data_IF_689896270349
#
_entry.id   IF_689896270349
#
_cell.length_a   1.000
_cell.length_b   1.000
_cell.length_c   1.000
_cell.angle_alpha   90.00
_cell.angle_beta   90.00
_cell.angle_gamma   90.00
#
_symmetry.space_group_name_H-M   'P 1'
#
loop_
_entity.id
_entity.type
_entity.pdbx_description
1 polymer ?
#
# COMPACT_ATOMS: atom_id res chain seq x y z
N UNK A 1 54.55 -10.55 4.12
CA UNK A 1 55.49 -11.21 3.68
C UNK A 1 55.31 -12.59 4.77
N UNK A 2 55.08 -13.70 4.27
CA UNK A 2 54.70 -15.45 4.77
C UNK A 2 55.92 -15.59 5.12
N UNK A 3 56.76 -16.28 6.52
CA UNK A 3 57.78 -16.86 5.95
C UNK A 3 57.39 -18.13 6.57
N UNK A 4 57.43 -19.42 5.59
CA UNK A 4 56.71 -20.85 6.16
C UNK A 4 58.43 -21.43 6.94
N UNK A 5 58.44 -21.27 8.03
CA UNK A 5 59.65 -22.15 8.89
C UNK A 5 59.20 -23.61 8.89
N UNK A 6 60.18 -24.55 8.11
CA UNK A 6 60.38 -25.99 7.41
C UNK A 6 61.20 -26.07 7.96
N UNK A 7 61.54 -27.22 8.47
CA UNK A 7 62.96 -28.01 8.59
C UNK A 7 62.55 -29.34 8.66
N UNK A 8 63.07 -30.28 7.41
CA UNK A 8 62.63 -31.88 7.04
C UNK A 8 62.60 -32.34 7.85
N UNK A 9 61.22 -33.04 7.79
CA UNK A 9 60.23 -34.51 7.71
C UNK A 9 58.65 -33.85 7.94
N UNK A 10 58.22 -33.82 7.33
CA UNK A 10 56.13 -33.74 7.40
C UNK A 10 56.01 -33.64 9.01
N UNK A 11 55.67 -31.92 9.63
CA UNK A 11 55.69 -32.15 11.10
C UNK A 11 53.96 -31.95 10.94
N UNK A 12 54.04 -33.10 12.01
CA UNK A 12 52.74 -33.31 12.75
C UNK A 12 51.92 -31.69 13.29
N UNK A 13 52.64 -30.67 12.89
CA UNK A 13 51.93 -29.49 12.99
C UNK A 13 52.47 -28.15 11.68
N UNK A 14 51.76 -27.62 11.52
CA UNK A 14 52.69 -26.45 10.74
C UNK A 14 52.05 -25.37 11.52
N UNK A 15 53.15 -24.29 12.18
CA UNK A 15 52.89 -23.05 12.80
C UNK A 15 53.09 -21.54 10.91
N UNK A 16 52.10 -20.71 11.22
CA UNK A 16 51.93 -20.01 10.60
C UNK A 16 52.08 -18.37 11.26
N UNK A 17 52.47 -17.34 10.81
CA UNK A 17 52.95 -16.46 11.49
C UNK A 17 51.61 -15.41 10.32
N UNK A 18 50.70 -14.44 10.71
CA UNK A 18 50.17 -13.49 10.01
C UNK A 18 50.33 -12.31 11.17
N UNK A 19 51.09 -11.12 10.53
CA UNK A 19 51.23 -9.98 11.32
C UNK A 19 52.38 -10.34 12.84
N UNK A 20 51.63 -10.04 13.94
CA UNK A 20 52.49 -10.10 15.49
C UNK A 20 52.16 -11.84 15.80
N UNK A 21 50.73 -12.36 15.06
CA UNK A 21 49.82 -13.56 15.39
C UNK A 21 50.70 -14.97 15.09
N UNK A 22 50.86 -15.87 15.75
CA UNK A 22 51.37 -17.36 15.62
C UNK A 22 49.88 -17.78 15.36
N UNK A 23 49.46 -18.55 14.78
CA UNK A 23 48.77 -19.64 14.58
C UNK A 23 49.02 -20.94 14.29
N UNK A 24 48.38 -22.09 15.04
CA UNK A 24 48.78 -23.25 15.25
C UNK A 24 47.69 -24.38 13.80
N UNK A 25 48.25 -24.91 12.95
CA UNK A 25 47.59 -26.22 12.57
C UNK A 25 47.81 -27.19 12.34
N UNK A 26 46.68 -27.41 13.01
CA UNK A 26 47.30 -29.41 13.68
C UNK A 26 47.01 -30.24 12.94
N UNK A 27 47.62 -30.99 12.04
CA UNK A 27 47.63 -32.01 11.14
C UNK A 27 47.45 -33.50 11.78
N UNK A 28 47.70 -34.05 12.83
CA UNK A 28 47.47 -34.86 13.55
C UNK A 28 47.13 -34.66 15.14
N UNK A 29 46.67 -35.24 15.80
CA UNK A 29 46.47 -36.01 17.29
C UNK A 29 46.83 -36.85 17.98
N UNK A 30 47.62 -37.25 19.51
CA UNK A 30 47.67 -38.40 19.89
C UNK A 30 46.91 -39.25 20.01
N UNK A 31 47.40 -40.46 20.12
CA UNK A 31 46.22 -41.51 20.81
C UNK A 31 45.88 -40.93 22.03
N UNK A 32 45.90 -40.10 23.17
CA UNK A 32 44.89 -39.46 23.66
C UNK A 32 43.75 -38.28 23.67
N UNK A 33 43.77 -38.32 22.62
CA UNK A 33 42.96 -37.15 22.20
C UNK A 33 43.65 -35.57 21.88
N UNK A 34 44.73 -35.81 22.42
CA UNK A 34 45.25 -34.35 22.52
C UNK A 34 45.98 -33.46 21.18
N UNK A 35 45.68 -32.23 20.62
CA UNK A 35 46.62 -32.15 19.71
C UNK A 35 48.09 -31.58 19.91
N UNK A 36 48.77 -31.95 18.80
CA UNK A 36 50.31 -31.64 19.32
C UNK A 36 51.14 -30.64 19.27
N UNK A 37 50.77 -29.69 20.52
CA UNK A 37 50.91 -28.25 20.51
C UNK A 37 52.01 -28.26 21.20
N UNK A 38 53.04 -27.43 20.75
CA UNK A 38 54.50 -27.16 22.16
C UNK A 38 54.07 -26.37 23.15
N UNK A 39 53.71 -26.81 24.49
CA UNK A 39 53.75 -26.10 25.94
C UNK A 39 53.12 -24.49 25.84
N UNK A 40 53.88 -24.21 25.32
CA UNK A 40 53.69 -22.31 25.21
C UNK A 40 53.07 -21.95 24.21
N UNK A 41 52.28 -22.82 23.41
CA UNK A 41 51.29 -22.71 22.51
C UNK A 41 49.83 -22.84 23.15
N UNK A 42 49.93 -23.89 24.42
CA UNK A 42 48.93 -24.60 24.70
C UNK A 42 46.95 -24.09 25.04
N UNK A 43 47.17 -22.62 25.38
CA UNK A 43 46.37 -21.39 25.27
C UNK A 43 45.91 -20.78 24.05
N UNK A 44 46.52 -20.95 22.83
CA UNK A 44 45.89 -20.25 21.65
C UNK A 44 45.09 -20.90 20.90
N UNK A 45 44.55 -20.02 19.84
CA UNK A 45 43.20 -20.65 19.19
C UNK A 45 44.10 -21.30 17.58
N UNK A 46 43.58 -22.57 17.67
CA UNK A 46 44.31 -23.65 17.04
C UNK A 46 42.94 -24.05 15.53
N UNK A 47 44.05 -24.45 14.35
CA UNK A 47 42.51 -24.50 13.37
C UNK A 47 42.73 -26.12 13.00
N UNK A 48 42.15 -26.75 12.86
CA UNK A 48 42.14 -28.48 12.69
C UNK A 48 41.99 -29.19 11.10
N UNK A 49 42.67 -29.37 10.87
CA UNK A 49 42.85 -29.89 9.46
C UNK A 49 43.36 -31.65 9.92
N UNK A 50 42.88 -32.30 10.91
CA UNK A 50 43.10 -33.82 10.87
C UNK A 50 42.01 -34.44 9.97
N UNK A 51 41.43 -34.27 9.66
CA UNK A 51 40.89 -35.65 8.37
C UNK A 51 39.96 -34.40 7.23
N UNK A 52 39.58 -35.04 6.05
CA UNK A 52 39.11 -34.15 5.03
C UNK A 52 38.25 -33.23 5.25
N UNK A 53 37.26 -33.69 6.30
CA UNK A 53 35.87 -32.95 6.26
C UNK A 53 36.49 -31.73 7.09
N UNK A 54 37.16 -31.82 8.37
CA UNK A 54 37.69 -30.70 8.67
C UNK A 54 38.91 -29.93 7.86
N UNK A 55 39.47 -30.00 7.04
CA UNK A 55 40.11 -29.40 6.53
C UNK A 55 39.03 -28.69 5.77
N UNK A 56 38.20 -29.21 4.89
CA UNK A 56 37.42 -28.68 4.06
C UNK A 56 36.45 -27.08 4.65
N UNK A 57 35.87 -27.19 5.95
CA UNK A 57 35.06 -26.91 6.82
C UNK A 57 36.21 -25.52 7.46
N UNK A 58 37.50 -25.93 7.91
CA UNK A 58 38.25 -24.96 7.75
C UNK A 58 39.46 -24.18 7.14
N UNK A 59 39.10 -24.54 5.89
CA UNK A 59 39.72 -23.71 4.53
C UNK A 59 38.90 -22.58 4.55
N UNK A 60 38.15 -22.18 4.33
CA UNK A 60 37.45 -20.54 4.37
C UNK A 60 38.35 -19.69 5.48
N UNK A 61 37.92 -20.38 7.07
CA UNK A 61 38.72 -20.05 8.06
C UNK A 61 39.97 -19.76 7.88
N UNK A 62 41.11 -20.74 7.66
CA UNK A 62 42.30 -20.10 7.29
C UNK A 62 42.57 -19.24 6.02
N UNK A 63 42.23 -19.18 4.66
CA UNK A 63 42.06 -17.93 4.24
C UNK A 63 41.67 -16.49 4.61
N UNK A 64 40.50 -16.71 5.57
CA UNK A 64 39.97 -15.16 5.94
C UNK A 64 41.12 -15.00 6.82
N UNK A 65 41.58 -15.83 7.71
CA UNK A 65 42.97 -15.17 8.53
C UNK A 65 44.39 -14.54 7.81
N UNK A 66 44.52 -15.81 6.96
CA UNK A 66 45.67 -15.26 6.11
C UNK A 66 45.76 -13.66 5.60
N UNK A 67 44.25 -13.10 5.38
CA UNK A 67 43.85 -12.21 4.91
C UNK A 67 43.72 -10.95 5.54
N UNK A 68 43.45 -11.41 7.29
CA UNK A 68 42.81 -10.47 7.80
C UNK A 68 41.99 -10.21 8.14
N UNK A 69 40.71 -11.20 7.84
CA UNK A 69 39.10 -10.81 7.41
C UNK A 69 38.39 -11.36 8.70
N UNK A 70 38.16 -10.71 9.71
CA UNK A 70 37.82 -11.08 11.04
C UNK A 70 36.42 -12.06 10.62
N UNK A 71 36.33 -13.90 11.21
CA UNK A 71 35.07 -14.84 11.26
C UNK A 71 33.67 -14.13 11.24
N UNK A 72 33.43 -13.23 12.44
CA UNK A 72 32.69 -12.66 12.53
C UNK A 72 32.55 -11.01 12.45
N UNK A 73 31.30 -11.03 11.26
CA UNK A 73 31.02 -9.37 11.07
C UNK A 73 29.97 -9.02 12.28
N UNK A 74 30.07 -8.33 13.04
CA UNK A 74 28.86 -7.97 13.85
C UNK A 74 27.92 -7.18 12.99
N UNK A 75 26.35 -7.95 13.29
CA UNK A 75 25.37 -7.60 12.72
C UNK A 75 25.02 -6.04 12.63
N UNK A 76 24.46 -5.23 11.54
CA UNK A 76 24.25 -3.86 11.61
C UNK A 76 23.36 -3.92 12.37
N UNK A 77 23.18 -2.62 13.30
CA UNK A 77 22.50 -2.44 14.29
C UNK A 77 21.03 -2.03 13.54
N UNK A 78 20.26 -3.33 14.25
CA UNK A 78 18.81 -2.89 13.81
C UNK A 78 18.27 -1.11 13.55
N UNK A 79 17.64 -0.52 13.35
CA UNK A 79 16.57 0.29 13.42
C UNK A 79 16.32 0.34 14.63
N UNK A 80 15.97 1.60 15.43
CA UNK A 80 15.49 1.23 16.69
C UNK A 80 14.15 1.61 16.46
N UNK A 81 13.30 0.80 16.90
CA UNK A 81 11.43 0.86 16.45
C UNK A 81 11.17 1.77 17.06
N UNK A 82 10.13 2.06 15.84
CA UNK A 82 9.34 3.57 15.49
C UNK A 82 8.90 4.07 16.43
N UNK A 83 8.36 3.27 17.17
CA UNK A 83 7.15 3.39 18.54
C UNK A 83 8.34 4.24 19.76
N UNK A 84 9.31 4.34 19.61
CA UNK A 84 10.79 4.89 21.06
C UNK A 84 10.68 6.68 19.97
N UNK A 85 10.37 6.80 18.93
CA UNK A 85 10.30 8.08 18.36
C UNK A 85 8.93 9.06 18.61
N UNK A 86 8.09 7.95 18.94
CA UNK A 86 6.41 8.63 18.58
C UNK A 86 6.17 9.29 19.89
N UNK A 87 5.95 10.53 19.79
CA UNK A 87 5.14 11.34 20.69
C UNK A 87 3.89 10.40 21.13
N UNK A 88 3.60 9.69 22.12
CA UNK A 88 2.43 9.40 22.34
C UNK A 88 1.31 10.35 22.38
N UNK A 89 1.23 11.31 22.62
CA UNK A 89 0.00 12.65 23.08
C UNK A 89 -0.96 12.81 21.19
N UNK A 90 -0.29 12.36 20.24
CA UNK A 90 -0.31 12.23 18.99
C UNK A 90 -1.82 11.06 18.86
N UNK A 91 -3.03 11.81 18.16
CA UNK A 91 -4.04 10.79 17.89
C UNK A 91 -3.56 9.79 17.09
N UNK A 92 -2.60 9.88 16.22
CA UNK A 92 -2.19 9.08 15.16
C UNK A 92 -1.46 7.82 15.98
N UNK A 93 -0.85 7.69 17.13
CA UNK A 93 -0.37 6.76 17.68
C UNK A 93 -1.80 5.47 18.29
N UNK A 94 -2.91 5.96 18.63
CA UNK A 94 -3.79 5.52 18.68
C UNK A 94 -4.57 4.91 17.88
N UNK A 95 -4.85 5.51 16.72
CA UNK A 95 -5.07 4.37 15.51
C UNK A 95 -3.94 3.23 15.20
N UNK A 96 -2.66 3.51 15.19
CA UNK A 96 -2.04 2.68 14.67
C UNK A 96 -1.76 1.21 15.96
N UNK A 97 -2.03 1.61 17.32
CA UNK A 97 -2.10 0.62 18.51
C UNK A 97 -3.22 -0.01 17.94
N UNK A 98 -4.46 0.43 17.86
CA UNK A 98 -6.10 -0.24 17.60
C UNK A 98 -5.38 -1.22 16.53
N UNK A 99 -4.92 -0.69 15.22
CA UNK A 99 -4.75 -1.61 14.03
C UNK A 99 -3.38 -2.62 14.42
N UNK A 100 -2.87 -2.62 15.47
CA UNK A 100 -1.60 -3.46 15.87
C UNK A 100 -2.63 -4.70 16.81
N UNK A 101 -3.93 -4.02 17.59
CA UNK A 101 -4.94 -4.78 18.31
C UNK A 101 -5.53 -5.93 17.20
N UNK A 102 -6.06 -5.50 16.60
CA UNK A 102 -7.15 -5.47 15.05
C UNK A 102 -5.90 -6.76 14.20
N UNK A 103 -4.56 -7.00 13.98
CA UNK A 103 -4.04 -7.47 13.34
C UNK A 103 -3.79 -8.64 13.61
N UNK A 104 -3.27 -8.36 15.43
CA UNK A 104 -2.83 -9.52 16.34
C UNK A 104 -4.50 -10.33 16.58
N UNK A 105 -5.76 -9.76 16.20
CA UNK A 105 -6.72 -10.63 16.30
C UNK A 105 -7.23 -11.55 15.29
N UNK A 106 -6.75 -11.05 14.04
CA UNK A 106 -6.64 -11.59 12.79
C UNK A 106 -6.31 -12.67 12.81
N UNK A 107 -4.82 -12.63 12.90
CA UNK A 107 -3.91 -13.97 12.75
C UNK A 107 -3.76 -14.52 13.97
N UNK A 108 -4.48 -14.36 14.94
CA UNK A 108 -4.66 -15.25 16.31
C UNK A 108 -6.04 -15.80 16.11
N UNK A 109 -6.70 -15.45 14.81
CA UNK A 109 -8.64 -15.77 15.19
C UNK A 109 -9.26 -15.98 16.38
N UNK A 110 -9.18 -14.95 16.98
CA UNK A 110 -9.59 -14.15 18.04
C UNK A 110 -11.09 -14.36 18.36
N UNK A 111 -12.00 -14.81 18.71
CA UNK A 111 -13.52 -14.68 18.93
C UNK A 111 -14.07 -12.89 19.32
N UNK A 112 -13.01 -12.40 19.71
CA UNK A 112 -12.83 -10.47 19.64
C UNK A 112 -12.19 -9.95 18.57
N UNK A 113 -12.69 -10.86 17.55
CA UNK A 113 -11.98 -9.55 16.34
C UNK A 113 -12.80 -8.25 15.91
N UNK A 114 -14.36 -8.76 16.15
CA UNK A 114 -15.02 -8.08 15.65
C UNK A 114 -14.94 -6.67 16.47
N UNK A 115 -14.93 -6.76 17.77
CA UNK A 115 -14.56 -5.59 18.26
C UNK A 115 -13.39 -4.88 18.76
N UNK A 116 -12.18 -5.68 18.18
CA UNK A 116 -11.40 -5.08 17.86
C UNK A 116 -11.47 -3.97 16.81
N UNK A 117 -11.63 -4.88 15.49
CA UNK A 117 -12.14 -4.26 13.90
C UNK A 117 -13.04 -2.51 14.29
N UNK A 118 -13.84 -2.93 14.81
CA UNK A 118 -15.29 -1.57 15.59
C UNK A 118 -14.25 -0.90 16.43
N UNK A 119 -13.60 -0.85 16.99
CA UNK A 119 -12.80 -0.04 17.95
C UNK A 119 -11.83 0.69 17.10
N UNK A 120 -11.47 -0.46 16.26
CA UNK A 120 -10.42 0.36 15.42
C UNK A 120 -10.94 1.66 14.65
N UNK A 121 -12.03 1.18 13.78
CA UNK A 121 -12.70 1.80 12.73
C UNK A 121 -13.43 3.37 13.45
N UNK A 122 -13.99 2.95 14.62
CA UNK A 122 -13.93 3.86 15.35
C UNK A 122 -12.81 5.22 16.15
N UNK A 123 -12.15 4.81 15.93
CA UNK A 123 -10.86 5.71 16.35
C UNK A 123 -10.04 6.36 15.10
N UNK A 124 -10.68 5.38 13.92
CA UNK A 124 -10.36 6.32 12.55
C UNK A 124 -10.95 7.96 12.31
N UNK A 125 -12.30 7.25 12.30
CA UNK A 125 -14.05 7.98 12.31
C UNK A 125 -13.61 8.92 13.40
N UNK A 126 -13.37 9.22 14.95
CA UNK A 126 -13.29 10.02 15.31
C UNK A 126 -12.12 11.17 15.32
N UNK A 127 -11.26 10.85 14.70
CA UNK A 127 -9.67 11.24 14.43
C UNK A 127 -9.95 12.21 13.28
N UNK A 128 -10.90 11.80 12.67
CA UNK A 128 -11.65 12.86 11.06
C UNK A 128 -12.20 13.68 11.31
N UNK A 129 -12.99 12.86 12.55
CA UNK A 129 -13.73 14.21 12.61
C UNK A 129 -13.54 15.70 13.60
N UNK A 130 -12.66 15.24 14.30
CA UNK A 130 -11.79 16.06 15.24
C UNK A 130 -10.67 16.79 14.04
N UNK A 131 -10.56 16.22 12.87
CA UNK A 131 -10.65 17.29 12.12
C UNK A 131 -10.98 18.54 11.16
N UNK A 132 -12.72 18.19 11.07
CA UNK A 132 -13.86 18.98 10.70
C UNK A 132 -13.49 20.33 11.14
N UNK A 133 -13.04 21.15 9.88
CA UNK A 133 -13.54 22.90 9.74
C UNK A 133 -15.01 23.01 10.19
N UNK A 134 -15.55 23.26 11.38
CA UNK A 134 -16.89 23.69 11.82
C UNK A 134 -17.59 25.27 12.12
N UNK A 135 -15.93 25.94 11.89
CA UNK A 135 -16.45 27.23 11.98
C UNK A 135 -15.54 28.18 10.69
N UNK A 136 -16.06 29.49 10.73
CA UNK A 136 -15.29 30.27 9.83
C UNK A 136 -13.99 30.15 9.77
N UNK A 137 -13.44 29.67 8.83
CA UNK A 137 -11.45 29.98 9.09
C UNK A 137 -11.31 31.54 9.19
N UNK A 138 -10.56 31.43 10.16
CA UNK A 138 -9.91 33.04 10.64
C UNK A 138 -8.53 33.26 9.75
N UNK A 139 -8.28 32.01 9.42
CA UNK A 139 -6.79 32.20 8.47
C UNK A 139 -6.96 33.40 7.39
N UNK A 140 -6.41 33.97 6.14
CA UNK A 140 -6.01 34.43 5.74
C UNK A 140 -6.40 33.89 4.45
N UNK A 141 -5.24 32.26 4.53
CA UNK A 141 -4.81 31.34 3.65
C UNK A 141 -5.28 29.75 4.18
N UNK A 142 -6.75 30.00 3.75
CA UNK A 142 -7.57 28.58 3.73
C UNK A 142 -6.99 27.84 2.84
N UNK A 143 -6.47 27.65 1.99
CA UNK A 143 -6.03 27.04 1.03
C UNK A 143 -4.86 25.97 1.58
N UNK A 144 -4.16 26.72 2.32
CA UNK A 144 -2.91 26.07 3.24
C UNK A 144 -3.28 25.36 4.57
N UNK A 145 -4.80 25.78 4.98
CA UNK A 145 -5.17 24.86 6.15
C UNK A 145 -5.75 23.28 5.73
N UNK A 146 -5.91 23.08 4.68
CA UNK A 146 -6.84 22.47 3.82
C UNK A 146 -5.65 21.57 3.23
N UNK A 147 -4.47 21.95 3.02
CA UNK A 147 -3.69 21.18 2.41
C UNK A 147 -2.77 20.57 3.99
N UNK A 148 -2.58 21.24 5.31
CA UNK A 148 -2.52 20.88 6.13
C UNK A 148 -3.63 19.72 6.88
N UNK A 149 -4.80 19.80 6.78
CA UNK A 149 -5.54 18.99 7.41
C UNK A 149 -5.66 17.25 6.29
N UNK A 150 -5.61 17.90 4.96
CA UNK A 150 -4.95 16.38 4.26
C UNK A 150 -3.85 15.53 4.74
N UNK A 151 -2.86 16.37 4.90
CA UNK A 151 -1.61 16.32 5.53
C UNK A 151 -1.75 14.99 6.97
N UNK A 152 -2.47 15.47 7.71
CA UNK A 152 -3.11 14.75 8.56
C UNK A 152 -4.01 13.41 8.35
N UNK A 153 -4.87 13.92 7.36
CA UNK A 153 -5.75 12.58 7.03
C UNK A 153 -5.28 11.47 6.30
N UNK A 154 -4.00 11.64 5.95
CA UNK A 154 -3.31 10.67 5.24
C UNK A 154 -2.85 9.47 6.56
N UNK A 155 -2.36 9.63 7.35
CA UNK A 155 -2.35 8.38 8.33
C UNK A 155 -3.61 7.13 8.65
N UNK A 156 -5.14 8.14 8.83
CA UNK A 156 -6.06 7.56 8.56
C UNK A 156 -6.21 6.58 7.14
N UNK A 157 -6.40 7.24 6.32
CA UNK A 157 -6.29 6.91 4.72
C UNK A 157 -5.21 5.45 4.85
N UNK A 158 -4.01 5.61 4.99
CA UNK A 158 -2.88 4.86 5.59
C UNK A 158 -3.34 3.46 6.11
N UNK A 159 -3.72 3.31 7.44
CA UNK A 159 -4.52 2.83 8.10
C UNK A 159 -5.87 1.73 7.85
N UNK A 160 -6.28 2.75 6.92
CA UNK A 160 -7.81 1.85 6.29
C UNK A 160 -7.28 1.41 5.05
N UNK A 161 -6.37 1.78 4.65
CA UNK A 161 -5.51 0.53 3.46
C UNK A 161 -5.26 -0.57 4.07
N UNK A 162 -4.03 -0.20 5.15
CA UNK A 162 -3.66 -1.68 5.59
C UNK A 162 -4.75 -2.61 6.27
N UNK A 163 -6.08 -2.09 6.89
CA UNK A 163 -7.36 -2.81 7.12
C UNK A 163 -7.36 -3.99 6.17
N UNK A 164 -7.86 -2.72 4.91
CA UNK A 164 -8.58 -3.70 3.71
C UNK A 164 -7.31 -4.58 3.05
N UNK A 165 -5.92 -4.07 3.32
CA UNK A 165 -5.08 -5.48 2.76
C UNK A 165 -5.02 -6.86 3.65
N UNK A 166 -4.93 -6.34 5.08
CA UNK A 166 -5.01 -7.64 5.92
C UNK A 166 -6.16 -8.29 5.68
N UNK A 167 -7.82 -7.87 5.71
CA UNK A 167 -8.62 -8.44 6.13
C UNK A 167 -9.44 -8.91 4.72
N UNK A 168 -9.27 -8.16 3.58
CA UNK A 168 -9.55 -8.49 2.31
C UNK A 168 -10.07 -9.85 1.57
N UNK A 169 -8.57 -10.21 2.24
CA UNK A 169 -9.00 -11.35 1.78
C UNK A 169 -9.43 -12.79 2.17
N UNK A 170 -10.25 -12.33 3.51
CA UNK A 170 -10.96 -13.25 4.44
C UNK A 170 -12.09 -13.58 3.78
N UNK A 171 -13.03 -14.98 4.20
CA UNK A 171 -14.08 -15.47 3.08
C UNK A 171 -15.08 -15.01 4.20
N UNK A 172 -14.96 -14.13 5.07
CA UNK A 172 -15.59 -13.77 5.97
C UNK A 172 -16.51 -12.48 5.82
N UNK A 173 -18.56 -12.25 5.89
CA UNK A 173 -19.31 -11.76 5.58
C UNK A 173 -19.40 -10.25 6.27
N UNK A 174 -18.64 -10.70 7.45
CA UNK A 174 -17.63 -8.94 8.94
C UNK A 174 -17.62 -8.48 8.18
N UNK A 175 -16.41 -8.36 7.13
CA UNK A 175 -15.79 -7.68 6.75
C UNK A 175 -16.29 -7.28 5.64
N UNK A 176 -16.76 -7.55 4.56
CA UNK A 176 -17.90 -6.82 3.74
C UNK A 176 -19.07 -5.67 4.26
N UNK A 177 -19.29 -6.00 5.30
CA UNK A 177 -20.60 -5.67 6.10
C UNK A 177 -19.67 -4.44 6.60
N UNK A 178 -18.38 -4.24 7.38
CA UNK A 178 -17.98 -3.43 8.06
C UNK A 178 -17.27 -2.43 7.12
N UNK A 179 -17.34 -2.95 5.72
CA UNK A 179 -16.59 -2.06 4.82
C UNK A 179 -17.82 -1.20 4.13
N UNK A 180 -18.49 -1.65 4.04
CA UNK A 180 -20.18 -0.86 3.82
C UNK A 180 -20.21 0.24 4.44
N UNK A 181 -20.51 -0.11 5.75
CA UNK A 181 -20.71 0.82 6.79
C UNK A 181 -19.37 1.95 6.93
N UNK A 182 -18.57 1.48 6.95
CA UNK A 182 -17.47 2.70 6.26
C UNK A 182 -17.45 3.26 5.79
N UNK A 183 -17.96 3.03 4.27
CA UNK A 183 -18.23 3.93 3.19
C UNK A 183 -19.38 5.14 3.47
N UNK A 184 -20.34 4.45 4.45
CA UNK A 184 -20.89 5.07 4.84
C UNK A 184 -21.12 5.98 5.85
N UNK A 185 -20.06 6.04 6.56
CA UNK A 185 -19.41 7.15 7.52
C UNK A 185 -18.39 8.07 6.45
N UNK A 186 -17.71 7.61 5.74
CA UNK A 186 -16.76 8.55 4.66
C UNK A 186 -18.05 9.44 3.93
N UNK A 187 -19.07 9.08 3.48
CA UNK A 187 -20.28 9.67 2.91
C UNK A 187 -20.41 10.99 4.49
N UNK A 188 -20.88 10.18 5.34
CA UNK A 188 -20.97 11.44 6.24
C UNK A 188 -19.75 12.39 6.70
N UNK A 189 -18.85 12.29 6.91
CA UNK A 189 -17.62 12.90 7.13
C UNK A 189 -17.34 14.07 6.43
N UNK A 190 -17.39 13.64 4.83
CA UNK A 190 -17.60 14.92 3.65
C UNK A 190 -18.50 15.54 3.88
N UNK A 191 -19.59 15.29 4.58
CA UNK A 191 -20.17 16.61 4.10
C UNK A 191 -20.45 17.18 5.49
N UNK A 192 -21.27 18.37 5.70
CA UNK A 192 -21.66 19.35 6.72
C UNK A 192 -21.86 18.34 7.98
N UNK A 193 -21.39 19.02 9.37
CA UNK A 193 -21.95 17.77 10.45
C UNK A 193 -23.33 18.69 10.79
N UNK A 194 -24.09 17.74 11.43
CA UNK A 194 -25.31 17.64 11.66
C UNK A 194 -25.89 19.69 12.80
N UNK A 195 -24.81 20.10 13.43
CA UNK A 195 -24.63 20.85 14.47
C UNK A 195 -24.37 22.41 13.77
N UNK A 196 -24.13 22.14 12.12
CA UNK A 196 -23.57 23.13 11.46
C UNK A 196 -24.77 23.78 10.47
N UNK A 197 -25.03 24.95 10.55
CA UNK A 197 -26.92 25.68 10.23
C UNK A 197 -25.63 26.55 9.06
N UNK A 198 -24.81 27.35 9.41
CA UNK A 198 -24.27 28.02 8.56
C UNK A 198 -22.75 27.99 7.98
N UNK A 199 -22.43 28.17 7.23
CA UNK A 199 -21.10 27.05 6.35
C UNK A 199 -20.82 27.87 4.83
N UNK A 200 -19.72 27.96 4.63
CA UNK A 200 -19.03 27.78 3.05
C UNK A 200 -18.99 26.42 2.79
N UNK A 201 -19.27 25.74 2.06
CA UNK A 201 -18.95 24.10 0.48
C UNK A 201 -17.66 24.04 1.02
N UNK A 202 -16.70 24.88 0.82
CA UNK A 202 -15.22 24.72 0.84
C UNK A 202 -14.58 24.21 1.83
N UNK A 203 -15.25 24.48 3.73
CA UNK A 203 -15.09 24.13 4.54
C UNK A 203 -14.58 22.93 4.41
N UNK A 204 -15.56 22.03 4.15
CA UNK A 204 -15.33 20.46 3.83
C UNK A 204 -14.57 19.72 3.01
N UNK A 205 -13.80 20.77 2.46
CA UNK A 205 -12.98 20.20 1.00
C UNK A 205 -11.68 19.28 1.64
N UNK A 206 -11.22 19.63 2.61
CA UNK A 206 -10.39 18.63 2.85
C UNK A 206 -10.92 17.46 3.23
N UNK A 207 -12.09 16.85 3.83
CA UNK A 207 -12.56 15.81 4.36
C UNK A 207 -13.66 15.35 2.55
N UNK A 208 -13.72 15.82 1.93
CA UNK A 208 -14.11 15.59 0.61
C UNK A 208 -13.10 15.19 -0.55
N UNK A 209 -11.50 15.80 -0.33
CA UNK A 209 -10.74 15.29 -1.00
C UNK A 209 -10.51 13.79 -0.35
N UNK A 210 -10.32 13.45 0.89
CA UNK A 210 -10.07 12.66 2.16
C UNK A 210 -11.04 11.42 1.51
N UNK A 211 -12.22 11.90 1.44
CA UNK A 211 -12.85 10.78 0.78
C UNK A 211 -13.11 9.97 -0.14
N UNK A 212 -12.45 11.01 -1.15
CA UNK A 212 -12.36 10.10 -2.71
C UNK A 212 -11.30 9.93 -2.96
N UNK A 213 -10.17 10.42 -2.33
CA UNK A 213 -8.48 9.97 -2.29
C UNK A 213 -8.73 7.98 -1.50
N UNK A 214 -9.27 7.97 -0.49
CA UNK A 214 -9.28 6.62 0.67
C UNK A 214 -10.07 5.80 -0.31
N UNK A 215 -11.45 6.36 -0.61
CA UNK A 215 -11.95 5.31 -1.76
C UNK A 215 -11.14 4.37 -2.49
N UNK A 216 -10.68 5.58 -3.70
CA UNK A 216 -9.28 4.83 -4.68
C UNK A 216 -8.62 4.37 -4.26
N UNK A 217 -8.02 4.43 -2.94
CA UNK A 217 -6.86 3.40 -1.94
C UNK A 217 -7.71 2.13 -2.06
N UNK A 218 -8.77 2.40 -1.41
CA UNK A 218 -9.30 0.87 -1.03
C UNK A 218 -9.74 -0.11 -2.42
N UNK A 219 -10.57 0.25 -3.24
CA UNK A 219 -10.40 -0.24 -4.82
C UNK A 219 -9.05 -0.33 -5.04
N UNK A 220 -7.76 0.70 -4.81
CA UNK A 220 -6.83 -0.37 -4.87
C UNK A 220 -6.27 -1.37 -4.65
N UNK A 221 -6.43 -1.70 -3.35
CA UNK A 221 -5.93 -2.36 -2.05
C UNK A 221 -6.99 -3.80 -2.70
N UNK A 222 -8.03 -3.70 -2.69
CA UNK A 222 -9.06 -4.90 -3.10
C UNK A 222 -8.81 -5.41 -4.76
N UNK A 223 -8.28 -4.69 -5.83
CA UNK A 223 -7.91 -5.09 -6.76
C UNK A 223 -6.68 -5.86 -6.77
N UNK A 224 -5.72 -5.32 -5.70
CA UNK A 224 -4.24 -5.81 -5.77
C UNK A 224 -4.36 -7.38 -4.86
N UNK A 225 -5.07 -7.24 -4.03
CA UNK A 225 -5.16 -8.87 -3.20
C UNK A 225 -6.40 -9.08 -4.04
N UNK A 226 -6.78 -8.93 -5.38
CA UNK A 226 -7.56 -9.95 -6.21
C UNK A 226 -9.05 -10.26 -5.52
N UNK A 227 -9.51 -9.65 -4.73
CA UNK A 227 -10.51 -9.74 -3.95
C UNK A 227 -11.64 -9.07 -4.86
N UNK A 228 -11.99 -9.72 -5.91
CA UNK A 228 -13.00 -8.98 -6.55
C UNK A 228 -14.44 -8.81 -6.30
N UNK A 229 -14.58 -9.77 -5.62
CA UNK A 229 -15.68 -10.02 -5.06
C UNK A 229 -16.56 -9.15 -4.05
N UNK A 230 -15.61 -8.10 -3.48
CA UNK A 230 -15.68 -7.30 -2.95
C UNK A 230 -15.75 -5.56 -3.50
N UNK A 231 -14.94 -5.67 -4.34
CA UNK A 231 -14.75 -4.49 -5.55
C UNK A 231 -16.60 -4.84 -6.12
N UNK A 232 -16.96 -5.57 -6.64
CA UNK A 232 -18.13 -5.81 -6.83
C UNK A 232 -19.21 -5.09 -5.88
N UNK A 233 -19.18 -5.67 -4.82
CA UNK A 233 -19.88 -4.62 -3.56
C UNK A 233 -20.00 -3.50 -3.86
N UNK A 234 -18.80 -3.27 -3.71
CA UNK A 234 -18.52 -1.80 -2.96
C UNK A 234 -19.02 -1.07 -4.23
N UNK A 235 -18.82 -1.39 -5.85
CA UNK A 235 -19.29 -0.21 -7.04
C UNK A 235 -20.37 -0.73 -7.05
N UNK A 236 -21.36 -1.47 -6.64
CA UNK A 236 -22.35 -2.23 -6.82
C UNK A 236 -23.90 -1.64 -6.09
N UNK A 237 -23.28 -1.45 -4.46
CA UNK A 237 -24.40 -0.87 -3.22
C UNK A 237 -24.66 0.48 -3.52
N UNK A 238 -25.28 1.04 -2.72
CA UNK A 238 -26.28 2.05 -2.76
C UNK A 238 -26.21 2.40 -0.94
N UNK A 239 -25.82 3.37 -0.65
CA UNK A 239 -25.14 3.54 0.74
C UNK A 239 -25.98 4.83 1.56
N UNK A 240 -26.59 4.28 2.55
CA UNK A 240 -26.90 5.51 3.39
C UNK A 240 -26.69 6.73 2.96
N UNK A 241 -27.22 7.12 3.35
CA UNK A 241 -27.08 8.95 3.12
C UNK A 241 -27.58 9.35 4.66
N UNK A 242 -26.56 10.69 5.36
CA UNK A 242 -26.72 11.23 6.89
C UNK A 242 -28.05 12.02 7.01
N UNK A 243 -29.32 11.37 7.37
CA UNK A 243 -30.33 11.90 7.29
C UNK A 243 -30.61 13.22 7.19
N UNK A 244 -29.79 14.56 8.22
CA UNK A 244 -29.78 15.74 8.18
C UNK A 244 -29.27 16.50 6.54
N UNK A 245 -28.93 15.86 5.42
CA UNK A 245 -28.30 15.78 4.23
C UNK A 245 -29.16 15.57 3.15
N UNK A 246 -30.70 14.94 3.49
CA UNK A 246 -30.89 14.23 2.57
C UNK A 246 -32.46 14.46 2.56
N UNK A 247 -33.45 14.06 1.44
CA UNK A 247 -34.58 14.38 1.38
C UNK A 247 -35.63 13.19 0.85
N UNK A 248 -36.80 13.07 1.78
CA UNK A 248 -37.55 11.82 1.39
C UNK A 248 -37.54 10.98 0.25
N UNK A 249 -37.02 9.96 0.10
CA UNK A 249 -36.82 9.21 -1.14
C UNK A 249 -35.53 9.30 -1.97
N UNK A 250 -34.33 10.16 -1.23
CA UNK A 250 -32.82 10.25 -1.01
C UNK A 250 -32.14 9.47 -0.58
N UNK A 251 -32.68 8.94 0.16
CA UNK A 251 -31.88 7.88 1.77
C UNK A 251 -30.54 7.84 1.31
N UNK A 252 -30.82 7.34 -0.36
CA UNK A 252 -29.38 6.19 -0.40
C UNK A 252 -28.58 6.85 -1.72
N UNK A 253 -27.58 6.70 -2.01
CA UNK A 253 -26.46 6.51 -2.93
C UNK A 253 -26.02 6.04 -3.36
N UNK A 254 -25.07 5.82 -4.89
CA UNK A 254 -24.34 5.06 -5.47
C UNK A 254 -22.61 6.07 -4.94
N UNK A 255 -21.48 5.22 -5.34
CA UNK A 255 -20.23 5.55 -4.82
C UNK A 255 -20.11 6.99 -6.19
N UNK A 256 -20.98 7.55 -6.82
CA UNK A 256 -20.92 8.78 -7.43
C UNK A 256 -20.92 10.11 -6.26
N UNK A 257 -21.42 9.91 -5.18
CA UNK A 257 -21.00 11.14 -4.46
C UNK A 257 -19.42 11.19 -3.57
N UNK A 258 -19.24 9.81 -4.01
CA UNK A 258 -17.62 10.77 -3.26
C UNK A 258 -16.53 10.44 -4.48
N UNK A 259 -17.09 11.33 -5.67
CA UNK A 259 -16.34 11.88 -6.77
C UNK A 259 -16.26 13.34 -6.41
N UNK A 260 -15.05 13.95 -6.52
CA UNK A 260 -14.60 15.10 -6.80
C UNK A 260 -13.75 15.98 -7.53
N UNK A 261 -14.11 16.84 -7.44
CA UNK A 261 -13.36 18.05 -8.79
C UNK A 261 -13.69 19.43 -7.99
N UNK A 262 -12.12 20.21 -7.84
CA UNK A 262 -12.04 21.18 -7.16
C UNK A 262 -11.14 21.96 -7.75
N UNK A 263 -10.93 23.41 -8.13
CA UNK A 263 -9.83 24.00 -8.89
C UNK A 263 -9.16 25.12 -7.51
N UNK A 264 -9.70 24.79 -6.37
CA UNK A 264 -9.51 25.95 -5.42
C UNK A 264 -8.15 25.66 -4.64
N UNK A 265 -7.23 24.85 -4.76
CA UNK A 265 -5.94 24.60 -4.48
C UNK A 265 -4.90 24.63 -5.46
N UNK A 266 -5.74 25.37 -6.99
CA UNK A 266 -5.04 25.12 -7.99
C UNK A 266 -3.52 26.73 -7.85
N UNK A 267 -3.69 27.50 -7.10
CA UNK A 267 -2.90 28.52 -6.93
C UNK A 267 -2.16 27.99 -5.66
N UNK A 268 -2.04 26.88 -5.06
CA UNK A 268 -0.84 26.17 -4.35
C UNK A 268 -0.29 25.10 -4.77
N UNK A 269 -0.94 24.14 -5.78
CA UNK A 269 -0.13 22.95 -6.34
C UNK A 269 0.41 23.34 -7.45
N UNK A 270 -0.43 24.37 -8.44
CA UNK A 270 0.62 24.38 -9.84
C UNK A 270 1.57 25.32 -10.06
N UNK A 271 2.96 25.34 -10.49
CA UNK A 271 4.14 25.69 -11.12
C UNK A 271 3.40 27.01 -11.63
N UNK A 272 4.37 28.04 -11.50
CA UNK A 272 4.27 29.30 -12.03
C UNK A 272 3.74 28.78 -13.57
N UNK A 273 2.70 29.74 -14.14
CA UNK A 273 2.92 29.69 -15.73
C UNK A 273 2.19 28.68 -16.19
N UNK A 274 1.85 27.05 -14.96
CA UNK A 274 1.01 26.07 -15.78
C UNK A 274 -0.38 26.12 -15.12
N UNK A 275 -1.32 25.62 -15.69
CA UNK A 275 -2.97 25.31 -14.78
C UNK A 275 -2.64 23.48 -14.91
N UNK A 276 -2.88 22.89 -13.68
CA UNK A 276 -3.03 21.89 -13.78
C UNK A 276 -4.39 21.55 -14.14
N UNK A 277 -5.08 20.08 -14.92
CA UNK A 277 -6.01 19.91 -15.04
C UNK A 277 -7.13 19.35 -13.80
N UNK A 278 -6.53 18.84 -13.12
CA UNK A 278 -7.06 18.51 -11.68
C UNK A 278 -6.06 19.08 -10.35
N UNK A 279 -6.44 19.83 -9.98
CA UNK A 279 -5.69 19.90 -8.70
C UNK A 279 -5.40 18.82 -7.20
N UNK A 280 -6.51 18.49 -7.53
CA UNK A 280 -6.99 17.25 -5.97
C UNK A 280 -6.25 15.69 -6.76
N UNK A 281 -6.23 16.07 -8.10
CA UNK A 281 -5.34 14.17 -8.55
C UNK A 281 -3.89 14.82 -8.73
N UNK A 282 -3.39 16.09 -8.60
CA UNK A 282 -2.25 16.21 -7.96
C UNK A 282 -1.65 16.61 -7.06
N UNK A 283 -2.73 16.02 -6.26
CA UNK A 283 -2.28 16.68 -4.84
C UNK A 283 -2.09 14.72 -4.19
N UNK A 284 -3.09 14.14 -4.10
CA UNK A 284 -3.25 12.31 -4.61
C UNK A 284 -1.83 12.29 -4.74
N UNK A 285 -1.35 12.32 -6.22
CA UNK A 285 -0.45 11.73 -7.06
C UNK A 285 0.95 12.20 -5.85
N UNK A 286 0.70 13.44 -5.16
CA UNK A 286 1.68 14.16 -4.42
C UNK A 286 1.97 12.90 -3.10
N UNK A 287 0.89 13.18 -2.37
CA UNK A 287 0.11 11.91 -1.15
C UNK A 287 0.76 10.18 -1.29
N UNK A 288 0.78 10.09 -3.02
CA UNK A 288 0.99 8.96 -2.73
C UNK A 288 2.15 8.15 -3.02
N UNK A 289 2.61 7.61 -1.37
CA UNK A 289 3.91 7.48 -0.68
C UNK A 289 4.35 6.30 -0.47
N UNK A 290 3.01 5.40 -0.80
CA UNK A 290 2.60 4.28 -0.03
C UNK A 290 3.82 3.15 -1.35
N UNK A 291 4.24 2.43 -0.82
CA UNK A 291 5.85 1.33 -1.75
C UNK A 291 4.38 0.28 -2.12
N UNK A 292 3.51 -0.08 -1.35
CA UNK A 292 2.81 -1.23 -1.63
C UNK A 292 1.60 -0.68 -2.18
N UNK A 293 1.09 0.61 -2.55
CA UNK A 293 -0.11 0.75 -3.27
C UNK A 293 0.35 2.13 -3.74
N UNK A 294 0.45 1.81 -5.05
CA UNK A 294 1.33 3.20 -6.31
C UNK A 294 0.35 3.95 -6.73
N UNK A 295 0.79 4.91 -7.19
CA UNK A 295 -0.24 5.98 -8.08
C UNK A 295 -0.71 5.19 -9.44
N UNK A 296 -0.28 4.34 -9.91
CA UNK A 296 -0.61 3.70 -10.81
C UNK A 296 -1.42 2.38 -10.53
N UNK A 297 -1.44 2.29 -9.54
CA UNK A 297 -2.87 1.46 -8.65
C UNK A 297 -4.01 1.76 -8.61
N UNK A 298 -3.80 3.37 -8.16
CA UNK A 298 -4.73 4.02 -8.18
C UNK A 298 -5.66 4.70 -9.42
N UNK A 299 -4.66 5.14 -10.54
CA UNK A 299 -4.97 5.12 -12.26
C UNK A 299 -5.72 4.16 -12.61
N UNK A 300 -5.24 2.57 -11.89
CA UNK A 300 -6.27 1.36 -12.37
C UNK A 300 -7.54 1.22 -11.64
N UNK A 301 -7.49 1.73 -10.46
CA UNK A 301 -9.03 1.92 -9.77
C UNK A 301 -9.92 2.53 -9.81
N UNK A 302 -9.48 3.96 -10.48
CA UNK A 302 -9.69 5.13 -11.20
C UNK A 302 -10.97 4.49 -12.63
N UNK A 303 -9.68 3.51 -13.37
CA UNK A 303 -10.44 3.52 -14.38
C UNK A 303 -11.53 2.49 -14.13
N UNK A 304 -11.29 1.38 -13.29
CA UNK A 304 -12.34 0.14 -13.12
C UNK A 304 -13.83 0.76 -12.54
N UNK A 305 -13.72 2.23 -11.64
CA UNK A 305 -15.12 3.26 -11.05
C UNK A 305 -15.87 3.41 -12.35
N UNK A 306 -14.92 4.02 -13.45
CA UNK A 306 -14.98 4.50 -14.42
C UNK A 306 -15.83 3.72 -15.79
N UNK A 307 -15.38 2.18 -15.48
CA UNK A 307 -15.97 0.96 -16.30
C UNK A 307 -17.46 1.06 -15.51
N UNK A 308 -17.05 0.34 -14.40
CA UNK A 308 -18.79 0.27 -13.71
C UNK A 308 -19.90 1.45 -14.06
N UNK A 309 -19.70 2.87 -13.89
CA UNK A 309 -19.96 3.86 -14.51
C UNK A 309 -20.38 3.60 -16.13
N UNK A 310 -19.72 3.03 -16.99
CA UNK A 310 -20.52 2.73 -18.10
C UNK A 310 -21.14 1.89 -18.26
N UNK A 311 -21.13 1.27 -17.29
CA UNK A 311 -22.19 -0.13 -17.73
C UNK A 311 -23.26 0.39 -16.91
N UNK A 312 -23.80 1.58 -15.87
CA UNK A 312 -24.64 1.60 -14.92
C UNK A 312 -25.31 3.31 -15.10
N UNK A 313 -25.77 3.40 -16.23
CA UNK A 313 -26.26 5.30 -16.40
C UNK A 313 -26.62 5.79 -14.80
N UNK A 314 -27.11 5.05 -14.21
CA UNK A 314 -26.99 5.89 -12.75
C UNK A 314 -26.13 5.98 -11.85
N UNK A 315 -24.83 5.73 -12.28
CA UNK A 315 -23.64 6.11 -11.78
C UNK A 315 -23.08 7.01 -12.45
N UNK A 316 -22.44 8.24 -12.08
CA UNK A 316 -21.64 9.37 -12.88
C UNK A 316 -20.12 9.02 -12.13
N UNK A 317 -19.11 8.80 -13.01
CA UNK A 317 -17.49 9.29 -12.46
C UNK A 317 -17.29 9.68 -13.76
N UNK A 318 -15.99 10.45 -12.92
CA UNK A 318 -15.10 11.07 -14.11
C UNK A 318 -13.63 10.47 -13.35
N UNK A 319 -12.71 10.36 -14.39
CA UNK A 319 -11.17 9.63 -13.51
C UNK A 319 -10.63 10.83 -13.42
N UNK A 320 -9.98 11.07 -12.73
CA UNK A 320 -9.41 12.24 -12.30
C UNK A 320 -8.23 12.20 -12.16
N UNK A 321 -7.64 10.77 -11.65
CA UNK A 321 -6.10 10.08 -11.81
C UNK A 321 -5.52 9.81 -12.88
N UNK A 322 -6.61 9.69 -14.20
CA UNK A 322 -6.24 9.07 -15.69
C UNK A 322 -5.68 10.56 -16.48
N UNK A 323 -6.09 11.84 -16.01
CA UNK A 323 -5.54 12.59 -16.68
C UNK A 323 -3.90 12.84 -16.73
N UNK A 324 -3.51 11.98 -15.40
CA UNK A 324 -1.68 12.04 -15.34
C UNK A 324 -1.34 10.79 -16.28
N UNK A 325 -2.04 9.70 -16.75
CA UNK A 325 -1.92 8.43 -17.95
C UNK A 325 -0.74 9.12 -18.85
N UNK A 326 0.25 8.11 -19.01
CA UNK A 326 0.47 8.23 -20.33
C UNK A 326 -0.14 7.34 -21.41
N UNK A 327 0.01 7.79 -22.47
CA UNK A 327 -0.83 7.62 -24.10
C UNK A 327 -0.85 6.12 -24.38
N UNK A 328 0.22 5.27 -23.61
CA UNK A 328 0.45 3.96 -23.65
C UNK A 328 -0.25 3.51 -22.92
N UNK A 329 0.15 3.58 -21.72
CA UNK A 329 -0.01 3.07 -20.36
C UNK A 329 -1.24 1.78 -20.68
N UNK A 330 -0.99 0.78 -19.60
CA UNK A 330 -1.80 0.15 -19.26
C UNK A 330 -1.70 -0.74 -18.34
N UNK A 331 -2.99 -1.06 -17.77
CA UNK A 331 -2.91 -1.69 -16.68
C UNK A 331 -3.49 -3.28 -16.37
N UNK A 332 -2.57 -3.73 -15.28
CA UNK A 332 -2.62 -5.09 -15.37
C UNK A 332 -4.05 -5.76 -15.26
N UNK A 333 -4.75 -5.43 -14.88
CA UNK A 333 -6.19 -5.85 -14.51
C UNK A 333 -6.77 -6.56 -16.02
N UNK A 334 -7.03 -4.99 -16.28
CA UNK A 334 -7.32 -4.92 -17.79
C UNK A 334 -6.86 -5.66 -19.10
N UNK A 335 -4.80 -5.92 -18.63
CA UNK A 335 -4.20 -6.19 -19.86
C UNK A 335 -4.38 -7.76 -19.64
N UNK A 336 -4.55 -8.69 -18.43
CA UNK A 336 -5.16 -10.07 -18.35
C UNK A 336 -6.20 -9.83 -18.30
N UNK A 337 -7.01 -9.32 -18.85
CA UNK A 337 -8.60 -9.65 -19.09
C UNK A 337 -8.56 -9.78 -20.59
N UNK A 338 -7.47 -9.80 -21.38
CA UNK A 338 -7.84 -10.62 -22.83
C UNK A 338 -7.32 -11.85 -22.44
N UNK A 339 -6.94 -13.08 -21.77
CA UNK A 339 -6.71 -14.15 -21.30
C UNK A 339 -7.87 -14.56 -20.43
N UNK A 340 -8.95 -15.53 -20.93
CA UNK A 340 -9.97 -16.65 -20.12
C UNK A 340 -10.00 -16.25 -18.74
N UNK A 341 -8.65 -16.40 -18.30
CA UNK A 341 -8.53 -16.75 -16.83
C UNK A 341 -8.52 -15.08 -16.29
N UNK A 342 -8.06 -14.29 -16.70
CA UNK A 342 -8.51 -12.76 -16.66
C UNK A 342 -9.39 -12.09 -16.83
N UNK A 343 -10.18 -12.50 -17.57
CA UNK A 343 -11.63 -11.97 -17.68
C UNK A 343 -12.76 -12.08 -16.72
N UNK A 344 -12.50 -13.56 -16.48
CA UNK A 344 -13.02 -13.86 -15.23
C UNK A 344 -13.00 -13.17 -13.61
N UNK A 345 -12.04 -12.10 -13.74
CA UNK A 345 -12.33 -11.08 -12.67
C UNK A 345 -12.69 -10.06 -13.37
N UNK A 346 -12.47 -9.43 -14.32
CA UNK A 346 -13.64 -8.61 -14.90
C UNK A 346 -14.87 -9.25 -14.54
N UNK A 347 -15.44 -10.28 -15.28
CA UNK A 347 -17.02 -10.62 -15.24
C UNK A 347 -17.36 -10.53 -13.58
N UNK A 348 -16.64 -11.34 -12.36
CA UNK A 348 -16.95 -10.91 -11.22
C UNK A 348 -17.12 -9.53 -11.03
N UNK A 349 -16.31 -7.93 -11.14
CA UNK A 349 -16.32 -7.04 -11.12
C UNK A 349 -17.54 -6.63 -11.51
N UNK A 350 -17.92 -6.83 -12.73
CA UNK A 350 -19.00 -6.04 -13.70
C UNK A 350 -20.42 -7.19 -13.22
N UNK A 351 -20.50 -8.55 -12.50
CA UNK A 351 -21.76 -8.78 -12.86
C UNK A 351 -22.26 -9.53 -14.03
N UNK A 352 -20.91 -9.80 -15.27
CA UNK A 352 -21.52 -9.97 -16.59
C UNK A 352 -20.29 -10.28 -17.18
N UNK A 353 -20.60 -12.26 -17.41
CA UNK A 353 -19.55 -13.23 -18.15
C UNK A 353 -19.63 -13.59 -19.60
N UNK A 354 -20.18 -12.71 -20.34
CA UNK A 354 -20.31 -12.42 -21.30
C UNK A 354 -19.38 -11.75 -21.80
N UNK A 355 -18.04 -11.90 -22.87
CA UNK A 355 -17.34 -10.71 -23.05
C UNK A 355 -17.85 -9.59 -23.81
N UNK A 356 -18.75 -10.44 -25.18
CA UNK A 356 -19.16 -9.94 -25.90
C UNK A 356 -19.89 -8.78 -25.44
N UNK A 357 -20.94 -9.05 -24.29
CA UNK A 357 -21.97 -8.35 -24.01
C UNK A 357 -21.54 -7.01 -23.11
N UNK A 358 -20.43 -7.48 -22.30
CA UNK A 358 -19.66 -6.74 -21.85
C UNK A 358 -19.05 -5.73 -22.82
N UNK A 359 -18.48 -5.64 -23.71
CA UNK A 359 -17.79 -5.03 -24.46
C UNK A 359 -19.20 -4.20 -25.24
N UNK A 360 -20.21 -5.00 -25.63
CA UNK A 360 -21.10 -3.90 -26.39
C UNK A 360 -21.72 -2.88 -24.98
N UNK A 361 -22.01 -3.10 -23.81
CA UNK A 361 -22.53 -2.28 -22.79
C UNK A 361 -21.25 -1.18 -22.24
N UNK A 362 -20.04 -1.07 -22.78
CA UNK A 362 -19.14 -0.22 -22.33
C UNK A 362 -19.21 0.46 -23.07
N UNK A 363 -19.14 0.25 -24.69
CA UNK A 363 -19.30 0.76 -25.74
C UNK A 363 -20.40 2.08 -25.68
N UNK A 364 -21.24 1.36 -25.55
CA UNK A 364 -22.73 2.27 -25.13
C UNK A 364 -22.99 2.67 -24.01
N UNK A 365 -22.17 2.53 -22.81
CA UNK A 365 -22.05 3.97 -21.78
C UNK A 365 -21.02 4.94 -22.46
N UNK A 366 -20.03 4.49 -22.71
CA UNK A 366 -19.09 5.61 -23.41
C UNK A 366 -19.68 6.72 -24.42
N UNK A 367 -20.65 5.94 -25.11
CA UNK A 367 -20.88 6.96 -25.89
C UNK A 367 -21.98 7.94 -25.38
N UNK A 368 -22.89 7.02 -24.93
CA UNK A 368 -23.77 8.07 -23.89
C UNK A 368 -23.28 8.90 -22.76
N UNK A 369 -22.10 8.76 -22.37
CA UNK A 369 -21.32 10.14 -21.64
C UNK A 369 -20.69 10.89 -22.19
N UNK A 370 -21.00 10.75 -24.13
CA UNK A 370 -20.05 11.86 -24.81
C UNK A 370 -18.64 11.80 -24.01
N UNK A 371 -18.30 11.30 -23.91
CA UNK A 371 -16.42 10.88 -23.23
C UNK A 371 -15.60 11.86 -24.31
N UNK A 372 -16.17 12.19 -25.54
CA UNK A 372 -15.36 12.68 -26.59
C UNK A 372 -15.69 14.09 -26.26
N UNK A 373 -16.36 14.64 -25.10
CA UNK A 373 -16.22 16.08 -24.95
C UNK A 373 -15.52 16.70 -23.65
N UNK A 374 -14.73 15.49 -23.07
CA UNK A 374 -13.81 15.08 -22.30
C UNK A 374 -12.35 16.30 -22.68
N UNK A 375 -12.19 17.09 -23.00
CA UNK A 375 -11.46 17.66 -23.54
C UNK A 375 -9.58 17.51 -23.23
N UNK A 376 -9.92 17.64 -21.44
CA UNK A 376 -8.67 17.83 -20.34
C UNK A 376 -8.14 16.36 -20.79
N UNK A 377 -8.42 15.10 -20.97
CA UNK A 377 -7.83 14.01 -21.53
C UNK A 377 -6.89 13.63 -22.71
N UNK A 378 -7.09 14.87 -23.82
CA UNK A 378 -6.34 14.87 -25.00
C UNK A 378 -6.14 13.59 -25.80
N UNK A 379 -5.28 13.30 -26.00
CA UNK A 379 -4.95 12.16 -26.94
C UNK A 379 -5.30 10.91 -25.57
N UNK A 380 -5.29 11.09 -24.17
CA UNK A 380 -5.50 9.37 -23.42
C UNK A 380 -6.91 9.21 -23.21
N UNK A 381 -7.40 9.94 -24.25
CA UNK A 381 -9.04 9.80 -24.43
C UNK A 381 -9.68 8.14 -24.88
N UNK A 382 -9.16 7.43 -24.94
CA UNK A 382 -9.57 5.95 -25.44
C UNK A 382 -9.40 4.72 -24.09
N UNK A 383 -10.39 5.19 -23.34
CA UNK A 383 -10.99 4.65 -22.34
C UNK A 383 -11.28 2.90 -22.66
N UNK A 384 -11.92 2.75 -23.42
CA UNK A 384 -12.15 1.55 -24.34
C UNK A 384 -10.90 0.57 -24.50
N UNK A 385 -9.92 1.15 -25.26
CA UNK A 385 -8.43 0.32 -25.39
C UNK A 385 -7.94 0.47 -24.25
N UNK A 386 -7.53 1.66 -23.05
CA UNK A 386 -7.27 0.88 -21.77
C UNK A 386 -7.86 -0.32 -20.92
N UNK A 387 -9.16 -0.23 -21.45
CA UNK A 387 -9.78 -1.99 -20.70
C UNK A 387 -9.71 -2.78 -21.75
N UNK A 388 -8.95 -2.78 -22.54
CA UNK A 388 -9.05 -3.82 -23.91
C UNK A 388 -10.16 -4.60 -24.50
N UNK A 389 -11.26 -3.66 -24.79
CA UNK A 389 -12.47 -4.41 -24.59
C UNK A 389 -12.46 -5.01 -26.43
N UNK A 390 -12.38 -4.39 -27.11
CA UNK A 390 -11.95 -5.22 -28.52
C UNK A 390 -10.73 -6.61 -27.96
N UNK A 391 -10.56 -7.20 -27.17
CA UNK A 391 -9.66 -8.08 -27.27
C UNK A 391 -9.77 -8.38 -25.79
N UNK A 392 -11.25 -8.61 -24.89
CA UNK A 392 -11.70 -9.23 -23.97
C UNK A 392 -11.84 -10.51 -24.08
N UNK A 393 -11.00 -12.00 -23.63
CA UNK A 393 -11.41 -13.30 -23.29
C UNK A 393 -11.50 -13.90 -25.07
N UNK A 394 -10.16 -13.20 -25.24
CA UNK A 394 -9.57 -13.60 -26.71
C UNK A 394 -8.80 -14.57 -26.99
N UNK A 395 -7.85 -14.77 -25.65
CA UNK A 395 -7.26 -15.94 -25.81
C UNK A 395 -7.50 -17.05 -24.69
N UNK A 396 -7.48 -17.75 -24.48
CA UNK A 396 -7.62 -19.33 -23.48
C UNK A 396 -6.93 -19.06 -22.67
#
# INVERSE_FOLDING_TARGET
MVSVLSRYNFPRNIFIRVAVQIYTINIEYKDNGEPYTPIFLKSRIYIDFSTPEKENDNWERLIRLLYGKPEFTKPPLGKPPVYLKQDTSKPTYEIHAKFQTLKSAVLNQKQTLKDCRRQFLEVCRNYCISLQVVTNPTTEDFAAEVLQIHKELIAVRDAITDWVLLEGDTQGEDFSKALLQFMEVMLAIRNRPKNVNSYNEIWFLPHKIFAYETFLYILAALIKIEAFQHVHTLLHTSYLLPDHITSPGMEFANYSELYLSSDYLQSKLSPENYRLYSPVAELVKQSATRDDVSFDDLKQADLVALMISFINPSIFWYPQMLLYSGHYEKYPLFTRAIQHRGFKSIAVITGIDDSKLLAQKLTEGEAQRNTSNWYHFGFNRDFLNQMNVSRLDSIE
#
